data_IF_715107210129
#
_entry.id   IF_715107210129
#
_cell.length_a   1.000
_cell.length_b   1.000
_cell.length_c   1.000
_cell.angle_alpha   90.00
_cell.angle_beta   90.00
_cell.angle_gamma   90.00
#
_symmetry.space_group_name_H-M   'P 1'
#
loop_
_entity.id
_entity.type
_entity.pdbx_description
1 polymer ?
#
# COMPACT_ATOMS: atom_id res chain seq x y z
N UNK A 1 5.90 -34.48 3.41
CA UNK A 1 5.80 -35.36 4.81
C UNK A 1 6.74 -34.44 5.72
N UNK A 2 6.16 -33.33 6.32
CA UNK A 2 5.40 -33.14 7.57
C UNK A 2 5.38 -31.42 7.83
N UNK A 3 5.34 -30.63 6.61
CA UNK A 3 4.57 -29.88 6.75
C UNK A 3 3.18 -29.29 7.19
N UNK A 4 2.53 -30.10 6.93
CA UNK A 4 0.97 -30.57 7.64
C UNK A 4 0.26 -30.71 8.96
N UNK A 5 1.67 -31.04 9.48
CA UNK A 5 0.84 -31.68 10.85
C UNK A 5 1.25 -30.04 12.09
N UNK A 6 1.83 -29.31 12.18
CA UNK A 6 1.53 -27.66 12.94
C UNK A 6 0.73 -26.67 12.33
N UNK A 7 -0.42 -26.68 13.27
CA UNK A 7 -1.26 -25.17 12.43
C UNK A 7 -0.82 -24.20 12.38
N UNK A 8 0.42 -23.57 13.88
CA UNK A 8 1.39 -22.21 14.03
C UNK A 8 1.88 -22.07 12.72
N UNK A 9 2.34 -23.56 11.98
CA UNK A 9 3.66 -23.30 10.52
C UNK A 9 2.56 -22.59 9.59
N UNK A 10 1.64 -23.33 9.54
CA UNK A 10 0.76 -23.29 8.50
C UNK A 10 -0.07 -21.66 8.74
N UNK A 11 -0.05 -21.20 9.49
CA UNK A 11 -0.84 -20.03 9.90
C UNK A 11 0.47 -18.90 9.01
N UNK A 12 1.37 -19.25 9.57
CA UNK A 12 2.76 -18.37 9.80
C UNK A 12 3.01 -18.26 7.72
N UNK A 13 2.86 -19.43 7.29
CA UNK A 13 3.22 -19.60 5.86
C UNK A 13 2.25 -18.66 5.17
N UNK A 14 0.76 -19.49 5.42
CA UNK A 14 -0.30 -18.54 4.96
C UNK A 14 -0.60 -16.91 5.23
N UNK A 15 0.29 -16.04 6.11
CA UNK A 15 -0.08 -14.98 6.59
C UNK A 15 1.37 -14.03 5.54
N UNK A 16 2.08 -15.02 5.17
CA UNK A 16 3.62 -14.90 4.42
C UNK A 16 2.86 -14.75 3.34
N UNK A 17 2.06 -16.02 2.72
CA UNK A 17 1.07 -15.98 1.35
C UNK A 17 0.92 -14.85 1.19
N UNK A 18 -0.04 -14.68 1.87
CA UNK A 18 -1.48 -13.44 1.47
C UNK A 18 -0.73 -12.42 1.14
N UNK A 19 0.62 -12.06 2.17
CA UNK A 19 1.16 -10.13 1.84
C UNK A 19 1.93 -10.50 0.80
N UNK A 20 2.40 -11.48 0.41
CA UNK A 20 3.31 -11.80 -1.24
C UNK A 20 1.94 -11.53 -1.83
N UNK A 21 0.86 -12.02 -1.75
CA UNK A 21 -0.20 -12.20 -2.78
C UNK A 21 -0.65 -10.54 -3.16
N UNK A 22 -1.05 -10.41 -1.64
CA UNK A 22 -1.47 -8.48 -1.85
C UNK A 22 -0.50 -7.65 -2.22
N UNK A 23 1.24 -7.40 -2.06
CA UNK A 23 1.78 -6.51 -2.87
C UNK A 23 2.10 -7.46 -4.14
N UNK A 24 1.63 -8.14 -4.89
CA UNK A 24 2.26 -8.65 -6.30
C UNK A 24 0.72 -8.44 -6.90
N UNK A 25 -1.06 -8.31 -6.23
CA UNK A 25 -2.05 -7.41 -6.77
C UNK A 25 -2.10 -6.07 -7.00
N UNK A 26 -0.94 -5.34 -5.77
CA UNK A 26 -0.65 -3.89 -5.84
C UNK A 26 -0.29 -3.62 -7.02
N UNK A 27 0.95 -4.45 -7.31
CA UNK A 27 2.70 -4.80 -8.50
C UNK A 27 1.45 -4.89 -9.43
N UNK A 28 0.27 -5.65 -9.66
CA UNK A 28 -0.55 -5.46 -11.09
C UNK A 28 -1.25 -4.45 -11.08
N UNK A 29 -1.74 -3.56 -10.24
CA UNK A 29 -2.70 -2.52 -10.25
C UNK A 29 -2.24 -1.59 -10.61
N UNK A 30 -0.55 -1.51 -10.16
CA UNK A 30 0.18 -0.11 -10.61
C UNK A 30 1.00 -0.09 -11.97
N UNK A 31 1.13 -1.01 -12.43
CA UNK A 31 1.33 -1.84 -13.95
C UNK A 31 0.18 -1.58 -14.46
N UNK A 32 -1.01 -1.05 -14.48
CA UNK A 32 -2.03 -1.52 -15.45
C UNK A 32 -1.67 -0.62 -16.72
N UNK A 33 -1.09 0.39 -16.29
CA UNK A 33 -1.34 1.27 -17.58
C UNK A 33 -0.59 0.55 -19.11
N UNK A 34 0.10 -0.42 -19.08
CA UNK A 34 0.43 -1.24 -20.51
C UNK A 34 -0.40 -2.34 -20.41
N UNK A 35 -1.41 -2.87 -20.29
CA UNK A 35 -2.31 -4.23 -20.22
C UNK A 35 -1.32 -5.42 -19.89
N UNK A 36 -0.36 -5.10 -19.13
CA UNK A 36 0.71 -6.15 -18.50
C UNK A 36 1.73 -6.84 -19.83
N UNK A 37 2.02 -6.06 -20.81
CA UNK A 37 2.71 -6.50 -21.62
C UNK A 37 3.92 -6.49 -21.61
N UNK A 38 4.96 -7.11 -21.21
CA UNK A 38 6.58 -6.79 -21.61
C UNK A 38 6.84 -7.01 -23.03
N UNK A 39 6.83 -5.76 -24.26
CA UNK A 39 7.16 -5.51 -25.21
C UNK A 39 8.73 -4.77 -25.43
N UNK A 40 9.61 -4.70 -23.82
CA UNK A 40 10.86 -4.60 -24.73
C UNK A 40 11.76 -5.52 -24.70
N UNK A 41 12.82 -5.33 -25.85
CA UNK A 41 13.53 -6.23 -26.70
C UNK A 41 14.69 -6.77 -26.01
N UNK A 42 15.16 -5.67 -24.70
CA UNK A 42 16.29 -6.02 -23.75
C UNK A 42 16.16 -6.35 -22.26
N UNK A 43 16.75 -7.61 -21.64
CA UNK A 43 16.89 -7.55 -20.54
C UNK A 43 17.20 -6.11 -19.31
N UNK A 44 17.73 -5.17 -19.78
CA UNK A 44 18.35 -4.12 -18.68
C UNK A 44 16.91 -3.77 -19.33
N UNK A 45 16.20 -3.39 -20.02
CA UNK A 45 14.94 -2.58 -20.01
C UNK A 45 13.88 -3.32 -19.30
N UNK A 46 14.01 -4.71 -19.07
CA UNK A 46 13.27 -5.10 -18.87
C UNK A 46 13.43 -4.93 -16.85
N UNK A 47 14.91 -4.68 -16.35
CA UNK A 47 15.15 -4.63 -15.03
C UNK A 47 14.92 -3.09 -14.63
N UNK A 48 14.78 -2.29 -15.34
CA UNK A 48 14.71 -0.84 -14.98
C UNK A 48 13.35 -0.67 -14.79
N UNK A 49 12.54 -1.22 -15.50
CA UNK A 49 11.31 -1.36 -15.27
C UNK A 49 10.63 -2.06 -14.16
N UNK A 50 11.46 -3.02 -13.56
CA UNK A 50 10.99 -3.97 -12.73
C UNK A 50 11.46 -3.65 -11.28
N UNK A 51 12.52 -3.00 -11.44
CA UNK A 51 13.29 -1.60 -10.41
C UNK A 51 11.97 -0.61 -9.68
N UNK A 52 11.78 0.24 -11.34
CA UNK A 52 11.03 1.24 -11.09
C UNK A 52 9.58 0.79 -10.25
N UNK A 53 8.85 -0.06 -11.09
CA UNK A 53 7.61 -0.62 -10.27
C UNK A 53 7.74 -1.36 -8.69
N UNK A 54 9.19 -1.78 -8.08
CA UNK A 54 9.10 -1.82 -6.87
C UNK A 54 9.55 -0.84 -6.41
N UNK A 55 10.13 0.34 -6.86
CA UNK A 55 10.26 1.64 -6.35
C UNK A 55 8.95 2.08 -6.09
N UNK A 56 7.85 2.45 -6.72
CA UNK A 56 6.50 3.09 -6.75
C UNK A 56 5.74 2.26 -5.70
N UNK A 57 5.59 0.86 -5.55
CA UNK A 57 5.02 -0.03 -4.87
C UNK A 57 5.30 0.33 -3.17
N UNK A 58 6.99 0.14 -3.29
CA UNK A 58 7.34 0.47 -2.25
C UNK A 58 7.09 2.07 -1.42
N UNK A 59 6.87 2.63 -2.22
CA UNK A 59 6.40 4.16 -1.93
C UNK A 59 5.10 3.87 -1.87
N UNK A 60 4.19 3.72 -1.84
CA UNK A 60 2.84 3.30 -1.48
C UNK A 60 2.23 2.72 -0.41
N UNK A 61 3.23 1.53 0.18
CA UNK A 61 3.73 1.00 1.15
C UNK A 61 3.60 1.91 1.95
N UNK A 62 4.58 2.78 1.73
CA UNK A 62 5.52 3.55 2.65
C UNK A 62 4.29 4.58 3.27
N UNK A 63 3.93 5.28 2.02
CA UNK A 63 2.53 6.02 2.58
C UNK A 63 1.81 5.95 3.48
N UNK A 64 1.21 4.49 2.76
CA UNK A 64 -0.04 3.94 3.71
C UNK A 64 0.06 3.37 5.22
N UNK A 65 1.65 3.23 5.06
CA UNK A 65 1.97 3.05 6.81
C UNK A 65 1.86 4.49 7.46
N UNK A 66 2.45 5.67 7.24
CA UNK A 66 2.45 6.69 7.47
C UNK A 66 0.97 7.28 7.57
N UNK A 67 0.18 7.06 6.86
CA UNK A 67 -0.92 7.83 7.19
C UNK A 67 -1.90 7.30 7.83
N UNK A 68 -1.79 5.42 7.62
CA UNK A 68 -2.57 5.15 8.64
C UNK A 68 -2.50 5.40 10.24
N UNK A 69 -1.32 5.32 10.39
CA UNK A 69 -0.44 5.54 11.73
C UNK A 69 -1.30 7.10 11.90
N UNK A 70 -1.18 8.09 10.98
CA UNK A 70 -1.58 9.26 11.36
C UNK A 70 -3.45 9.46 11.60
N UNK A 71 -4.49 8.55 10.61
CA UNK A 71 -5.75 8.16 10.70
C UNK A 71 -5.54 7.83 12.46
N UNK A 72 -4.80 6.50 12.80
CA UNK A 72 -5.40 6.22 14.38
C UNK A 72 -4.87 7.24 15.09
N UNK A 73 -3.82 7.80 15.26
CA UNK A 73 -3.86 8.88 15.91
C UNK A 73 -4.81 10.13 16.13
N UNK A 74 -5.08 10.75 14.95
CA UNK A 74 -6.56 11.49 14.64
C UNK A 74 -7.56 11.04 15.38
N UNK A 75 -7.98 9.33 15.20
CA UNK A 75 -9.09 9.25 15.83
C UNK A 75 -9.30 8.93 17.41
N UNK A 76 -7.38 8.96 17.97
CA UNK A 76 -7.24 8.75 19.80
C UNK A 76 -7.61 10.47 19.61
N UNK A 77 -7.11 11.02 19.49
CA UNK A 77 -7.50 12.68 19.88
C UNK A 77 -8.91 13.28 19.72
N UNK A 78 -9.95 12.32 18.71
CA UNK A 78 -11.54 12.67 18.65
C UNK A 78 -11.79 12.05 19.78
N UNK A 79 -10.95 11.09 20.46
CA UNK A 79 -12.05 10.45 21.88
C UNK A 79 -12.24 8.87 21.26
N UNK A 80 -12.16 8.60 20.18
CA UNK A 80 -12.44 6.97 19.69
C UNK A 80 -12.02 5.93 20.08
N UNK A 81 -12.66 5.43 21.18
CA UNK A 81 -11.61 3.88 21.90
C UNK A 81 -10.96 2.87 20.76
N UNK A 82 -9.86 2.98 20.30
CA UNK A 82 -9.34 1.84 19.36
C UNK A 82 -8.64 0.67 19.71
N UNK A 83 -9.21 -0.16 19.90
CA UNK A 83 -8.60 -1.66 20.14
C UNK A 83 -7.61 -1.95 19.48
N UNK A 84 -6.35 -1.84 20.12
CA UNK A 84 -5.03 -1.92 19.59
C UNK A 84 -4.63 -3.40 19.13
N UNK A 85 -5.61 -4.63 19.75
CA UNK A 85 -5.55 -5.69 19.03
C UNK A 85 -5.90 -6.14 17.43
N UNK A 86 -6.93 -4.84 17.06
CA UNK A 86 -7.09 -4.88 15.37
C UNK A 86 -6.26 -4.04 14.62
N UNK A 87 -5.26 -3.29 15.69
CA UNK A 87 -4.00 -2.53 14.50
C UNK A 87 -3.13 -3.57 13.93
N UNK A 88 -2.64 -4.59 14.74
CA UNK A 88 -1.85 -5.72 14.07
C UNK A 88 -2.86 -6.30 12.88
N UNK A 89 -3.89 -6.64 12.32
CA UNK A 89 -4.36 -6.63 11.28
C UNK A 89 -4.48 -5.78 10.27
N UNK A 90 -4.18 -4.14 10.45
CA UNK A 90 -4.19 -3.41 9.18
C UNK A 90 -3.16 -3.66 8.29
N UNK A 91 -3.46 -3.68 7.16
CA UNK A 91 -2.44 -4.10 5.79
C UNK A 91 -2.23 -2.80 5.11
N UNK A 92 -0.74 -2.37 5.09
CA UNK A 92 -0.51 -1.21 3.77
C UNK A 92 -0.33 -1.53 2.72
N UNK A 93 -1.18 -2.60 2.51
CA UNK A 93 -1.16 -3.31 1.01
C UNK A 93 -2.52 -2.52 0.14
N UNK A 94 -3.18 -2.51 0.74
CA UNK A 94 -4.55 -1.81 0.63
C UNK A 94 -4.69 -0.52 -0.73
N UNK A 95 -5.13 -0.46 -2.20
CA UNK A 95 -4.50 0.56 -2.73
C UNK A 95 -6.42 0.79 -3.18
N UNK A 96 -7.49 1.10 -2.81
CA UNK A 96 -8.60 0.99 -3.32
C UNK A 96 -9.21 2.88 -2.99
N UNK A 97 -8.16 3.39 -2.06
CA UNK A 97 -7.95 4.85 -2.25
C UNK A 97 -7.32 5.49 -2.96
N UNK A 98 -6.40 4.74 -3.38
CA UNK A 98 -5.20 5.11 -4.51
C UNK A 98 -5.81 5.62 -5.82
N UNK A 99 -6.15 6.74 -6.43
CA UNK A 99 -6.04 6.74 -7.88
C UNK A 99 -4.88 6.59 -8.83
N UNK A 100 -4.92 5.21 -9.13
CA UNK A 100 -3.65 4.36 -9.86
C UNK A 100 -4.16 5.07 -11.43
N UNK A 101 -5.35 5.52 -12.15
CA UNK A 101 -5.80 5.56 -13.33
C UNK A 101 -6.62 6.94 -13.75
N UNK A 102 -6.28 7.78 -13.46
CA UNK A 102 -6.70 8.97 -13.85
C UNK A 102 -6.23 10.25 -13.91
N UNK A 103 -6.94 11.33 -14.27
CA UNK A 103 -6.21 12.86 -14.23
C UNK A 103 -5.91 13.18 -13.49
N UNK A 104 -4.27 13.74 -12.74
CA UNK A 104 -3.42 13.96 -12.06
C UNK A 104 -3.36 15.63 -12.30
N UNK A 105 -4.27 16.28 -11.66
CA UNK A 105 -4.75 17.82 -11.26
C UNK A 105 -3.26 18.17 -10.42
N UNK A 106 -2.59 18.33 -10.66
CA UNK A 106 -1.22 19.09 -10.13
C UNK A 106 -1.68 20.74 -9.10
N UNK A 107 -2.41 20.37 -8.16
CA UNK A 107 -2.15 22.33 -8.19
C UNK A 107 -1.11 23.02 -7.21
N UNK A 108 -0.13 23.63 -8.42
CA UNK A 108 1.13 24.81 -7.20
C UNK A 108 0.98 25.22 -6.48
N UNK A 109 -0.44 25.46 -5.86
CA UNK A 109 -0.14 26.04 -4.50
C UNK A 109 -1.07 25.16 -3.19
N UNK A 110 -0.79 24.16 -3.31
CA UNK A 110 -0.66 23.07 -2.35
C UNK A 110 0.60 22.14 -1.87
N UNK A 111 1.71 22.95 -2.29
CA UNK A 111 2.98 22.38 -1.88
C UNK A 111 3.01 22.07 -0.48
N UNK A 112 3.26 20.62 0.31
CA UNK A 112 3.20 20.60 1.18
C UNK A 112 4.16 20.89 1.91
N UNK A 113 5.10 21.48 2.83
CA UNK A 113 5.84 21.74 3.28
C UNK A 113 6.52 20.89 3.73
N UNK A 114 8.47 20.95 3.66
CA UNK A 114 9.04 19.90 3.74
C UNK A 114 8.94 19.62 5.18
N UNK A 115 9.05 17.93 5.52
CA UNK A 115 8.36 17.50 6.75
C UNK A 115 7.26 17.50 7.27
N UNK A 116 6.07 18.31 6.67
CA UNK A 116 4.80 18.28 6.62
C UNK A 116 4.16 17.28 6.00
N UNK A 117 2.61 17.00 6.34
CA UNK A 117 1.76 15.98 5.59
C UNK A 117 0.65 16.54 5.33
N UNK A 118 -0.05 15.80 4.18
CA UNK A 118 -1.06 16.17 3.70
C UNK A 118 -2.40 16.14 4.44
N UNK A 119 -3.68 17.01 5.09
CA UNK A 119 -4.10 16.79 5.76
C UNK A 119 -4.97 15.85 5.44
N UNK A 120 -5.59 15.18 6.34
CA UNK A 120 -6.55 14.24 6.24
C UNK A 120 -7.94 14.23 6.21
N UNK A 121 -8.36 13.49 5.00
CA UNK A 121 -9.78 13.64 4.76
C UNK A 121 -10.97 13.40 6.10
N UNK A 122 -11.40 14.85 5.80
CA UNK A 122 -12.57 14.91 7.28
C UNK A 122 -13.22 14.10 7.15
N UNK A 123 -13.67 12.67 7.84
CA UNK A 123 -14.80 12.13 8.17
C UNK A 123 -16.34 12.81 7.87
N UNK A 124 -16.92 12.95 7.03
CA UNK A 124 -18.43 13.49 7.22
C UNK A 124 -19.15 12.48 8.55
N UNK A 125 -19.48 13.23 9.11
CA UNK A 125 -19.89 13.00 10.75
C UNK A 125 -21.75 12.59 9.89
N UNK A 126 -21.99 11.70 9.71
CA UNK A 126 -23.42 10.99 9.65
C UNK A 126 -24.29 11.65 11.28
#
# INVERSE_FOLDING_TARGET
MAIFANVELRRRVQVGLNKGEAKNALARAVFLNRLGELRDRSYENQRYRASGLNLVVSAIILWNTVYMERAVQALREDGRDIDETLLRHLSPLGWEHINLTGDYIWQQDKQVEQGKYRSLRTLQRS
#
